data_IF_653256568715
#
_entry.id   IF_653256568715
#
_cell.length_a   1.000
_cell.length_b   1.000
_cell.length_c   1.000
_cell.angle_alpha   90.00
_cell.angle_beta   90.00
_cell.angle_gamma   90.00
#
_symmetry.space_group_name_H-M   'P 1'
#
loop_
_entity.id
_entity.type
_entity.pdbx_description
1 polymer ?
#
# COMPACT_ATOMS: atom_id res chain seq x y z
N UNK A 1 20.82 29.35 -8.17
CA UNK A 1 19.90 28.55 -8.20
C UNK A 1 20.85 27.03 -8.13
N UNK A 2 21.18 26.36 -7.03
CA UNK A 2 22.30 25.22 -7.14
C UNK A 2 21.58 24.55 -7.73
N UNK A 3 21.37 23.70 -8.71
CA UNK A 3 20.25 22.37 -9.08
C UNK A 3 21.37 21.61 -8.48
N UNK A 4 20.54 21.09 -7.04
CA UNK A 4 21.72 19.82 -6.45
C UNK A 4 21.49 18.59 -7.66
N UNK A 5 22.43 18.22 -7.96
CA UNK A 5 22.47 17.10 -8.47
C UNK A 5 22.06 15.80 -7.77
N UNK A 6 20.68 15.62 -7.68
CA UNK A 6 20.71 14.48 -6.62
C UNK A 6 21.05 12.88 -7.21
N UNK A 7 22.66 12.36 -6.80
CA UNK A 7 23.18 11.52 -7.02
C UNK A 7 22.47 10.35 -6.89
N UNK A 8 21.59 9.41 -7.74
CA UNK A 8 20.88 7.86 -7.78
C UNK A 8 21.78 6.88 -7.27
N UNK A 9 21.22 6.49 -6.03
CA UNK A 9 21.53 5.36 -5.75
C UNK A 9 21.23 4.57 -7.13
N UNK A 10 22.77 3.73 -7.09
CA UNK A 10 22.73 2.50 -8.44
C UNK A 10 21.61 1.39 -7.64
N UNK A 11 21.02 1.21 -8.96
CA UNK A 11 19.44 0.61 -8.47
C UNK A 11 18.30 1.38 -7.84
N UNK A 12 18.47 2.53 -8.02
CA UNK A 12 16.75 3.17 -7.79
C UNK A 12 15.77 2.69 -8.46
N UNK A 13 14.82 2.57 -7.81
CA UNK A 13 13.28 2.59 -9.00
C UNK A 13 12.99 3.76 -9.39
N UNK A 14 12.33 4.23 -10.46
CA UNK A 14 11.69 5.13 -11.14
C UNK A 14 10.83 4.67 -11.70
N UNK A 15 9.79 5.71 -11.32
CA UNK A 15 8.18 5.56 -11.79
C UNK A 15 8.28 5.63 -13.53
N UNK A 16 7.39 4.67 -14.07
CA UNK A 16 7.42 4.66 -15.39
C UNK A 16 5.60 4.38 -16.20
N UNK A 17 5.38 4.45 -16.52
CA UNK A 17 3.93 4.20 -17.83
C UNK A 17 4.41 2.69 -17.94
N UNK A 18 3.01 1.57 -18.03
CA UNK A 18 3.13 0.07 -18.09
C UNK A 18 2.14 0.03 -19.75
N UNK A 19 2.51 1.31 -20.42
CA UNK A 19 1.76 1.31 -21.62
C UNK A 19 2.42 2.63 -22.66
N UNK A 20 2.51 2.38 -23.77
CA UNK A 20 2.70 3.49 -24.85
C UNK A 20 1.31 4.45 -24.71
N UNK A 21 1.78 5.93 -25.46
CA UNK A 21 0.79 6.48 -25.70
C UNK A 21 -0.43 6.11 -26.78
N UNK A 22 0.06 5.36 -28.01
CA UNK A 22 -0.47 4.61 -28.79
C UNK A 22 -1.51 4.06 -28.49
N UNK A 23 -1.36 2.96 -27.26
CA UNK A 23 -1.85 1.92 -26.60
C UNK A 23 -3.33 3.34 -25.98
N UNK A 24 -2.30 4.07 -24.73
CA UNK A 24 -3.72 4.91 -24.04
C UNK A 24 -4.66 5.91 -24.99
N UNK A 25 -4.39 6.35 -26.01
CA UNK A 25 -5.25 6.79 -26.93
C UNK A 25 -6.19 5.87 -27.26
N UNK A 26 -6.22 4.39 -27.95
CA UNK A 26 -6.93 3.06 -28.05
C UNK A 26 -7.89 2.83 -26.91
N UNK A 27 -7.17 2.89 -25.33
CA UNK A 27 -8.01 2.44 -24.10
C UNK A 27 -8.95 3.99 -24.00
N UNK A 28 -8.48 5.07 -24.47
CA UNK A 28 -9.28 6.77 -24.12
C UNK A 28 -10.13 6.71 -25.10
N UNK A 29 -10.59 6.17 -26.16
CA UNK A 29 -11.12 5.93 -26.87
C UNK A 29 -12.40 4.93 -26.72
N UNK A 30 -12.14 3.93 -26.57
CA UNK A 30 -12.80 2.80 -25.96
C UNK A 30 -13.57 2.67 -24.56
N UNK A 31 -12.80 3.34 -23.79
CA UNK A 31 -13.25 3.54 -22.20
C UNK A 31 -13.61 4.50 -21.40
N UNK A 32 -13.30 5.89 -22.17
CA UNK A 32 -13.21 7.39 -21.88
C UNK A 32 -12.41 7.68 -20.66
N UNK A 33 -12.30 8.47 -20.37
CA UNK A 33 -11.35 9.16 -19.44
C UNK A 33 -12.16 9.40 -18.21
N UNK A 34 -11.89 9.90 -17.11
CA UNK A 34 -10.34 8.97 -16.35
C UNK A 34 -10.35 7.34 -16.08
N UNK A 35 -8.91 6.72 -16.73
CA UNK A 35 -9.15 5.48 -16.70
C UNK A 35 -8.05 5.10 -15.82
N UNK A 36 -8.32 3.97 -15.44
CA UNK A 36 -6.93 3.28 -14.75
C UNK A 36 -6.63 1.91 -15.35
N UNK A 37 -5.68 1.85 -15.87
CA UNK A 37 -4.99 0.90 -16.85
C UNK A 37 -4.20 0.12 -15.37
N UNK A 38 -4.71 -1.14 -14.72
CA UNK A 38 -3.84 -2.40 -14.50
C UNK A 38 -2.91 -3.24 -15.25
N UNK A 39 -1.84 -3.40 -15.50
CA UNK A 39 -0.58 -4.23 -16.29
C UNK A 39 -0.59 -5.42 -15.10
N UNK A 40 -1.22 -6.58 -15.76
CA UNK A 40 -1.34 -7.83 -14.96
C UNK A 40 0.01 -8.46 -15.34
N UNK A 41 0.93 -8.44 -16.19
CA UNK A 41 2.62 -8.80 -16.21
C UNK A 41 3.11 -8.26 -15.20
N UNK A 42 2.80 -6.65 -14.84
CA UNK A 42 3.82 -5.77 -14.27
C UNK A 42 3.22 -6.19 -12.61
N UNK A 43 2.07 -6.71 -12.61
CA UNK A 43 1.56 -7.11 -11.02
C UNK A 43 2.15 -8.32 -10.68
N UNK A 44 2.61 -9.22 -11.78
CA UNK A 44 3.44 -10.53 -11.45
C UNK A 44 4.66 -10.54 -11.41
N UNK A 45 5.34 -9.48 -11.87
CA UNK A 45 6.62 -9.15 -12.03
C UNK A 45 7.16 -8.65 -10.68
N UNK A 46 6.36 -7.95 -10.18
CA UNK A 46 6.61 -6.73 -8.63
C UNK A 46 6.49 -7.88 -7.55
N UNK A 47 5.43 -8.68 -8.03
CA UNK A 47 4.99 -9.75 -6.62
C UNK A 47 6.36 -10.55 -6.60
N UNK A 48 6.59 -11.31 -7.95
CA UNK A 48 7.97 -12.62 -7.58
C UNK A 48 9.36 -11.60 -7.54
N UNK A 49 9.36 -10.56 -7.81
CA UNK A 49 10.75 -9.59 -7.40
C UNK A 49 10.77 -9.51 -5.77
N UNK A 50 9.50 -9.44 -5.32
CA UNK A 50 9.36 -9.05 -3.92
C UNK A 50 9.49 -10.27 -3.25
N UNK A 51 8.71 -11.42 -3.30
CA UNK A 51 8.87 -12.67 -3.05
C UNK A 51 10.44 -13.72 -3.32
N UNK A 52 11.32 -13.02 -4.03
CA UNK A 52 12.10 -13.40 -3.90
C UNK A 52 13.49 -12.39 -3.41
N UNK A 53 13.26 -11.33 -3.08
CA UNK A 53 14.06 -10.47 -2.10
C UNK A 53 13.38 -10.84 -0.67
N UNK A 54 12.58 -11.35 -0.29
CA UNK A 54 12.11 -12.32 0.74
C UNK A 54 12.14 -13.67 0.57
N UNK A 55 13.19 -14.48 0.77
CA UNK A 55 12.71 -15.95 0.84
C UNK A 55 12.35 -16.27 2.13
N UNK A 56 11.94 -17.40 1.87
CA UNK A 56 10.81 -17.75 3.23
C UNK A 56 9.43 -16.87 4.20
N UNK A 57 9.58 -16.03 3.42
CA UNK A 57 8.20 -14.61 3.75
C UNK A 57 6.84 -14.88 3.07
N UNK A 58 6.16 -15.06 3.78
CA UNK A 58 4.75 -15.09 3.43
C UNK A 58 4.04 -13.76 3.17
N UNK A 59 3.95 -14.03 1.86
CA UNK A 59 3.33 -11.91 1.38
C UNK A 59 1.83 -12.41 1.42
N UNK A 60 1.50 -11.17 2.98
CA UNK A 60 -0.07 -10.84 2.35
C UNK A 60 -0.27 -10.19 1.68
N UNK A 61 -0.86 -9.62 0.55
CA UNK A 61 -1.30 -8.52 0.17
C UNK A 61 -2.36 -7.51 0.69
N UNK A 62 -1.78 -6.62 1.12
CA UNK A 62 -2.87 -5.34 1.90
C UNK A 62 -4.37 -4.90 0.88
N UNK A 63 -5.17 -5.74 1.05
CA UNK A 63 -5.97 -5.12 0.17
C UNK A 63 -6.06 -4.05 0.24
N UNK A 64 -6.29 -3.26 1.57
CA UNK A 64 -6.66 -1.55 1.38
C UNK A 64 -6.02 -0.84 0.37
N UNK A 65 -4.56 -1.27 -0.28
CA UNK A 65 -3.96 -0.45 -0.89
C UNK A 65 -4.52 -0.44 -2.09
N UNK A 66 -5.32 -1.37 -2.76
CA UNK A 66 -5.62 -1.25 -3.93
C UNK A 66 -6.75 -2.89 -3.71
N UNK A 67 -8.13 -2.60 -3.85
CA UNK A 67 -9.22 -3.65 -4.12
C UNK A 67 -9.79 -3.87 -5.20
N UNK A 68 -9.02 -3.71 -6.24
CA UNK A 68 -9.83 -3.41 -7.75
C UNK A 68 -9.44 -5.22 -7.84
N UNK A 69 -10.40 -5.62 -8.84
CA UNK A 69 -10.86 -6.88 -8.78
C UNK A 69 -9.32 -7.64 -10.10
N UNK A 70 -8.85 -7.02 -10.86
CA UNK A 70 -8.22 -7.01 -12.14
C UNK A 70 -6.82 -7.36 -11.25
N UNK A 71 -6.94 -6.77 -10.31
CA UNK A 71 -4.90 -6.72 -9.72
C UNK A 71 -5.30 -7.63 -8.69
N UNK A 72 -6.77 -7.75 -8.03
CA UNK A 72 -6.61 -8.84 -6.80
C UNK A 72 -6.83 -10.41 -7.80
N UNK A 73 -7.36 -10.65 -8.65
CA UNK A 73 -7.48 -11.71 -9.67
C UNK A 73 -6.01 -12.00 -9.44
N UNK A 74 -5.44 -10.91 -10.39
CA UNK A 74 -3.96 -11.86 -11.13
C UNK A 74 -3.02 -12.21 -9.68
N UNK A 75 -2.90 -11.72 -8.72
CA UNK A 75 -2.86 -11.49 -7.95
C UNK A 75 -3.02 -13.60 -7.11
N UNK A 76 -4.04 -13.49 -6.89
CA UNK A 76 -4.92 -14.93 -6.67
C UNK A 76 -4.20 -16.24 -7.57
N UNK A 77 -4.10 -15.75 -9.04
CA UNK A 77 -3.72 -16.45 -9.76
C UNK A 77 -2.07 -16.94 -9.81
N UNK A 78 -1.52 -16.49 -8.73
CA UNK A 78 0.25 -16.50 -8.08
C UNK A 78 0.20 -17.24 -6.79
N UNK A 79 -0.95 -17.62 -6.57
CA UNK A 79 -1.05 -17.88 -5.07
C UNK A 79 -0.53 -17.30 -3.78
N UNK A 80 -1.13 -16.29 -3.99
CA UNK A 80 -0.49 -15.19 -3.14
C UNK A 80 -1.67 -15.09 -2.01
N UNK A 81 -0.95 -14.85 -0.67
CA UNK A 81 -2.42 -14.73 0.46
C UNK A 81 -2.82 -13.40 0.06
N UNK A 82 -3.72 -12.80 0.88
CA UNK A 82 -3.96 -11.43 1.39
C UNK A 82 -4.34 -11.34 2.76
N UNK A 83 -4.41 -9.61 3.19
CA UNK A 83 -4.70 -9.46 4.27
C UNK A 83 -6.00 -8.14 4.03
N UNK A 84 -7.10 -8.61 4.91
CA UNK A 84 -7.96 -7.61 4.46
C UNK A 84 -8.47 -7.42 5.81
N UNK A 85 -9.08 -5.73 6.09
CA UNK A 85 -9.25 -5.16 7.29
C UNK A 85 -11.20 -4.71 6.91
N UNK A 86 -11.35 -5.28 6.72
CA UNK A 86 -12.75 -4.97 6.41
C UNK A 86 -14.00 -6.06 5.53
N UNK A 87 -15.41 -6.26 6.17
CA UNK A 87 -16.28 -6.90 5.06
C UNK A 87 -16.16 -6.27 3.61
N UNK A 88 -15.57 -5.12 3.21
CA UNK A 88 -15.84 -4.56 1.77
C UNK A 88 -14.77 -5.34 1.50
N UNK A 89 -13.38 -5.39 1.65
CA UNK A 89 -11.96 -6.11 0.94
C UNK A 89 -11.95 -7.88 1.14
N UNK A 90 -13.09 -8.07 2.42
CA UNK A 90 -13.29 -9.59 2.18
C UNK A 90 -14.17 -10.07 1.15
N UNK A 91 -15.24 -9.22 0.73
CA UNK A 91 -16.28 -9.36 -0.65
C UNK A 91 -15.34 -9.47 -1.77
N UNK A 92 -14.52 -8.55 -2.22
CA UNK A 92 -13.50 -8.42 -3.15
C UNK A 92 -12.81 -9.36 -3.12
N UNK A 93 -12.08 -9.71 -2.15
CA UNK A 93 -10.82 -10.94 -2.13
C UNK A 93 -11.80 -12.54 -2.69
N UNK A 94 -12.96 -12.54 -1.54
CA UNK A 94 -13.64 -14.05 -1.95
C UNK A 94 -14.16 -13.56 -3.87
N UNK A 95 -14.31 -12.82 -4.25
CA UNK A 95 -15.14 -12.44 -6.09
C UNK A 95 -13.64 -12.72 -6.54
N UNK A 96 -12.63 -11.81 -6.17
CA UNK A 96 -11.09 -12.23 -6.77
C UNK A 96 -10.97 -13.86 -6.66
N UNK A 97 -11.49 -14.99 -6.35
CA UNK A 97 -11.18 -16.16 -5.95
C UNK A 97 -10.17 -17.04 -4.45
N UNK A 98 -10.05 -15.75 -3.54
CA UNK A 98 -8.85 -15.83 -2.97
C UNK A 98 -9.66 -17.03 -2.12
N UNK A 99 -9.40 -17.77 -1.11
CA UNK A 99 -10.29 -18.41 -0.15
C UNK A 99 -9.44 -18.09 1.60
N UNK A 100 -10.59 -18.32 2.02
CA UNK A 100 -10.55 -17.92 3.92
C UNK A 100 -8.77 -18.71 4.43
N UNK A 101 -9.11 -19.60 3.99
CA UNK A 101 -7.30 -19.43 4.62
C UNK A 101 -6.05 -19.13 4.56
N UNK A 102 -6.34 -18.54 3.16
CA UNK A 102 -5.56 -17.39 2.59
C UNK A 102 -5.17 -16.14 3.59
N UNK A 103 -6.54 -16.46 3.99
CA UNK A 103 -6.89 -14.89 4.02
C UNK A 103 -6.19 -14.50 6.08
N UNK A 104 -6.04 -13.36 6.27
CA UNK A 104 -5.20 -12.88 8.02
C UNK A 104 -6.63 -11.22 7.97
N UNK A 105 -6.81 -10.83 8.64
CA UNK A 105 -7.48 -9.37 9.40
C UNK A 105 -6.16 -8.92 10.12
N UNK A 106 -6.05 -8.21 9.70
CA UNK A 106 -4.52 -7.07 10.60
C UNK A 106 -5.30 -6.33 10.96
N UNK A 107 -6.83 -5.65 10.79
CA UNK A 107 -7.35 -3.89 12.02
C UNK A 107 -7.28 -4.66 12.72
N UNK A 108 -6.47 -3.88 14.15
CA UNK A 108 -6.17 -4.09 15.31
C UNK A 108 -7.84 -3.90 16.38
N UNK A 109 -8.76 -2.64 15.31
CA UNK A 109 -9.79 -2.15 15.75
C UNK A 109 -11.03 -2.59 14.79
N UNK A 110 -11.83 -3.62 15.26
CA UNK A 110 -13.11 -3.96 14.32
C UNK A 110 -14.31 -3.86 15.51
N UNK A 111 -15.18 -3.33 14.36
CA UNK A 111 -16.50 -3.78 14.91
C UNK A 111 -17.10 -5.08 15.27
N UNK A 112 -18.06 -5.53 15.69
CA UNK A 112 -18.74 -7.00 16.00
C UNK A 112 -18.94 -7.72 15.01
N UNK A 113 -19.88 -6.77 14.13
CA UNK A 113 -19.74 -7.21 12.74
C UNK A 113 -19.03 -6.88 11.72
N UNK A 114 -18.24 -6.54 11.43
CA UNK A 114 -16.69 -6.37 10.62
C UNK A 114 -16.09 -8.70 11.13
N UNK A 115 -15.70 -8.30 12.74
CA UNK A 115 -15.18 -9.25 12.78
C UNK A 115 -16.23 -10.62 12.87
N UNK A 116 -17.69 -10.47 12.90
CA UNK A 116 -18.35 -11.74 12.84
C UNK A 116 -18.31 -12.10 11.54
N UNK A 117 -17.89 -11.37 10.37
CA UNK A 117 -18.62 -11.48 9.39
C UNK A 117 -17.51 -11.97 8.23
N UNK A 118 -16.00 -11.58 9.18
CA UNK A 118 -14.79 -12.08 8.89
C UNK A 118 -14.73 -13.90 9.21
N UNK A 119 -15.18 -13.67 10.47
CA UNK A 119 -14.93 -15.03 11.21
C UNK A 119 -16.15 -16.09 10.52
N UNK A 120 -17.49 -15.89 10.26
CA UNK A 120 -18.14 -16.49 9.62
C UNK A 120 -17.91 -17.35 7.80
N UNK A 121 -17.07 -16.31 7.77
CA UNK A 121 -16.69 -17.01 6.27
C UNK A 121 -15.07 -17.74 6.09
N UNK A 122 -14.80 -17.74 7.48
CA UNK A 122 -13.91 -18.67 7.42
C UNK A 122 -12.50 -18.53 7.70
N UNK A 123 -12.42 -16.61 7.96
CA UNK A 123 -11.01 -15.80 8.31
C UNK A 123 -10.87 -16.15 9.67
N UNK A 124 -9.35 -16.98 9.84
CA UNK A 124 -8.73 -17.82 11.12
C UNK A 124 -7.79 -16.93 12.12
N UNK A 125 -7.49 -15.96 10.98
CA UNK A 125 -5.74 -15.38 11.65
C UNK A 125 -6.33 -13.77 11.98
N UNK A 126 -6.38 -13.38 13.41
CA UNK A 126 -6.93 -11.83 13.86
C UNK A 126 -5.37 -11.06 14.55
N UNK A 127 -5.82 -9.99 14.11
CA UNK A 127 -4.43 -8.94 15.31
C UNK A 127 -5.27 -8.06 16.10
N UNK A 128 -4.89 -8.13 17.25
CA UNK A 128 -5.43 -7.23 17.86
C UNK A 128 -4.36 -6.77 19.17
N UNK A 129 -4.31 -5.44 19.99
CA UNK A 129 -3.61 -4.40 20.04
C UNK A 129 -4.01 -3.58 21.58
N UNK A 130 -5.06 -4.25 22.26
CA UNK A 130 -5.28 -3.68 23.43
C UNK A 130 -6.67 -4.86 24.20
N UNK A 131 -6.55 -4.02 25.54
CA UNK A 131 -7.67 -5.32 26.20
C UNK A 131 -9.01 -5.37 25.73
N UNK A 132 -9.22 -4.56 25.34
CA UNK A 132 -10.70 -4.69 25.12
C UNK A 132 -11.35 -5.28 23.45
N UNK A 133 -10.39 -5.03 22.18
CA UNK A 133 -9.99 -5.83 21.38
C UNK A 133 -10.33 -7.09 21.47
N UNK A 134 -9.15 -7.54 22.38
CA UNK A 134 -9.24 -9.48 22.97
C UNK A 134 -10.15 -9.48 23.75
N UNK A 135 -10.97 -8.83 24.71
CA UNK A 135 -12.52 -9.18 24.82
C UNK A 135 -13.32 -9.49 23.98
N UNK A 136 -13.63 -8.69 22.78
CA UNK A 136 -14.51 -8.74 21.98
C UNK A 136 -14.11 -9.82 21.23
N UNK A 137 -12.95 -10.21 20.80
CA UNK A 137 -12.42 -11.48 20.03
C UNK A 137 -12.95 -12.75 20.50
N UNK A 138 -12.33 -12.60 22.18
CA UNK A 138 -12.94 -13.84 22.79
C UNK A 138 -14.59 -13.98 22.79
N UNK A 139 -15.18 -12.89 23.07
CA UNK A 139 -16.56 -13.42 23.11
C UNK A 139 -17.09 -13.55 22.11
N UNK A 140 -17.01 -13.13 20.38
CA UNK A 140 -17.57 -13.23 19.34
C UNK A 140 -16.62 -14.72 19.00
N UNK A 141 -15.16 -14.88 18.72
CA UNK A 141 -14.48 -15.52 17.97
C UNK A 141 -13.58 -16.44 18.75
N UNK A 142 -13.89 -17.22 19.96
CA UNK A 142 -12.77 -17.61 20.75
C UNK A 142 -11.61 -18.23 20.36
N UNK A 143 -11.90 -19.10 19.16
CA UNK A 143 -10.98 -20.57 18.29
C UNK A 143 -9.66 -19.85 17.47
N UNK A 144 -9.80 -18.45 17.21
CA UNK A 144 -9.14 -17.70 16.15
C UNK A 144 -7.76 -18.41 16.66
N UNK A 145 -6.85 -17.61 15.44
CA UNK A 145 -5.47 -17.73 16.07
C UNK A 145 -5.30 -16.19 16.31
N UNK A 146 -4.52 -15.90 16.71
CA UNK A 146 -3.90 -14.18 17.18
C UNK A 146 -2.51 -13.68 17.32
N UNK A 147 -2.55 -12.57 16.64
CA UNK A 147 -1.42 -11.94 16.69
C UNK A 147 -1.31 -10.83 17.73
N UNK A 148 -0.39 -10.01 18.38
CA UNK A 148 0.00 -9.12 19.24
C UNK A 148 0.68 -8.07 18.16
N UNK A 149 -0.13 -6.75 17.70
CA UNK A 149 0.19 -5.60 17.10
C UNK A 149 1.55 -5.00 18.14
N UNK A 150 2.45 -4.63 17.95
CA UNK A 150 3.65 -3.67 19.04
C UNK A 150 3.10 -2.81 17.86
N UNK A 151 3.27 -1.54 18.77
CA UNK A 151 4.43 -0.59 18.34
C UNK A 151 5.73 0.19 17.84
N UNK A 152 5.91 0.64 17.10
CA UNK A 152 6.99 0.85 16.53
C UNK A 152 7.80 2.33 16.77
N UNK A 153 8.71 2.77 16.57
CA UNK A 153 8.58 3.99 16.56
C UNK A 153 8.70 5.07 15.32
N UNK A 154 8.76 3.84 13.95
CA UNK A 154 8.14 4.91 12.43
C UNK A 154 9.05 5.71 12.03
N UNK A 155 10.38 5.64 12.47
CA UNK A 155 11.61 7.13 12.27
C UNK A 155 11.50 7.52 10.86
N UNK A 156 11.65 6.61 9.75
CA UNK A 156 11.78 6.64 8.54
C UNK A 156 10.71 6.47 7.71
N UNK A 157 9.88 6.35 8.23
CA UNK A 157 8.21 6.41 7.19
C UNK A 157 7.67 7.87 7.27
N UNK A 158 6.88 7.81 5.64
CA UNK A 158 6.52 8.98 5.25
C UNK A 158 5.01 9.03 6.39
N UNK A 159 4.32 7.99 6.36
CA UNK A 159 3.48 7.91 7.66
C UNK A 159 3.38 6.95 8.54
N UNK A 160 3.84 7.69 9.85
CA UNK A 160 3.68 6.75 11.27
C UNK A 160 2.71 6.50 11.68
N UNK A 161 1.76 4.75 11.36
CA UNK A 161 1.13 4.44 12.06
C UNK A 161 0.99 4.16 13.17
N UNK A 162 1.98 3.91 14.10
CA UNK A 162 1.97 3.74 15.62
C UNK A 162 1.44 4.96 16.52
N UNK A 163 1.21 5.97 15.90
CA UNK A 163 0.58 6.72 16.75
C UNK A 163 -1.03 6.52 16.65
N UNK A 164 -1.24 5.83 15.99
CA UNK A 164 -2.74 5.12 16.29
C UNK A 164 -3.03 3.50 17.04
N UNK A 165 -2.12 2.52 16.45
CA UNK A 165 -2.08 1.41 16.58
C UNK A 165 -0.80 0.75 17.26
N UNK A 166 -1.08 -0.49 17.85
CA UNK A 166 0.03 -1.24 18.30
C UNK A 166 0.45 -1.13 19.85
N UNK A 167 0.20 -1.83 20.69
CA UNK A 167 0.14 -2.05 22.32
C UNK A 167 2.25 -1.95 22.28
N UNK A 168 2.21 -0.42 22.94
CA UNK A 168 3.34 -0.15 23.26
C UNK A 168 4.34 -1.51 24.12
N UNK A 169 5.54 -1.50 23.50
CA UNK A 169 6.58 -2.79 23.42
C UNK A 169 6.49 -2.95 25.41
N UNK A 170 6.76 -1.86 26.05
CA UNK A 170 6.67 -1.90 27.81
C UNK A 170 5.33 -2.86 28.61
N UNK A 171 4.24 -2.71 27.95
CA UNK A 171 2.76 -3.30 28.15
C UNK A 171 2.61 -4.56 27.64
N UNK A 172 3.39 -4.76 27.07
CA UNK A 172 3.08 -6.47 25.91
C UNK A 172 3.09 -7.30 26.85
N UNK A 173 3.99 -7.67 27.67
CA UNK A 173 3.83 -9.28 28.80
C UNK A 173 2.63 -8.54 29.90
N UNK A 174 2.11 -7.74 29.88
CA UNK A 174 0.74 -7.36 30.69
C UNK A 174 -1.09 -7.78 29.59
N UNK A 175 -0.73 -7.65 28.24
CA UNK A 175 -1.34 -7.72 27.40
C UNK A 175 -1.72 -9.24 26.83
N UNK A 176 -0.29 -9.67 26.77
CA UNK A 176 -0.27 -11.49 26.32
C UNK A 176 -0.78 -11.85 28.29
N UNK A 177 -0.51 -11.49 29.05
CA UNK A 177 -0.72 -12.31 30.45
C UNK A 177 -2.75 -12.70 30.69
N UNK A 178 -3.24 -10.94 30.13
CA UNK A 178 -4.73 -10.55 30.17
C UNK A 178 -5.15 -11.77 29.06
N UNK A 179 -4.69 -11.82 27.90
CA UNK A 179 -5.26 -12.55 26.57
C UNK A 179 -5.42 -14.37 26.86
N UNK A 180 -4.17 -14.73 27.67
CA UNK A 180 -3.98 -16.18 27.95
C UNK A 180 -4.73 -16.21 29.12
N UNK A 181 -5.15 -15.61 30.17
CA UNK A 181 -6.16 -15.72 31.10
C UNK A 181 -7.67 -15.68 30.30
N UNK A 182 -7.74 -15.50 29.31
CA UNK A 182 -8.71 -15.41 28.69
C UNK A 182 -9.33 -16.60 27.65
N UNK A 183 -8.01 -17.63 27.79
CA UNK A 183 -8.33 -18.63 27.03
C UNK A 183 -7.71 -18.36 25.67
N UNK A 184 -7.39 -17.19 25.28
CA UNK A 184 -6.90 -16.74 23.42
C UNK A 184 -5.55 -17.33 23.44
N UNK A 185 -5.64 -17.85 22.05
CA UNK A 185 -4.63 -18.24 21.38
C UNK A 185 -3.79 -17.75 20.40
N UNK A 186 -2.69 -17.21 20.96
CA UNK A 186 -1.82 -16.12 21.09
C UNK A 186 -0.45 -16.86 20.16
N UNK A 187 -0.25 -16.38 19.07
CA UNK A 187 0.54 -17.08 18.26
C UNK A 187 1.81 -16.58 17.96
N UNK A 188 1.49 -15.66 17.84
CA UNK A 188 3.05 -14.17 17.60
C UNK A 188 2.48 -12.86 17.99
N UNK A 189 3.72 -12.15 16.93
CA UNK A 189 3.75 -10.88 17.29
C UNK A 189 3.45 -9.92 15.51
N UNK A 190 2.67 -9.12 15.14
CA UNK A 190 2.81 -7.90 14.14
C UNK A 190 3.13 -7.11 14.65
N UNK A 191 4.50 -5.98 13.33
CA UNK A 191 4.64 -5.17 13.51
C UNK A 191 4.18 -4.30 12.21
N UNK A 192 4.68 -2.84 12.60
CA UNK A 192 4.01 -1.94 11.14
C UNK A 192 5.44 -0.56 11.37
N UNK A 193 6.20 -0.63 10.38
CA UNK A 193 7.01 0.45 10.52
C UNK A 193 6.78 1.59 9.83
N UNK A 194 5.74 1.45 9.09
CA UNK A 194 4.75 2.94 8.95
C UNK A 194 4.99 3.16 7.09
N UNK A 195 4.11 3.55 6.32
CA UNK A 195 4.14 3.57 5.00
C UNK A 195 5.15 4.39 4.64
N UNK A 196 5.84 3.91 3.18
CA UNK A 196 6.68 4.66 2.45
C UNK A 196 7.99 4.78 3.18
N UNK A 197 8.20 3.27 3.65
CA UNK A 197 9.71 3.49 4.63
C UNK A 197 10.83 3.14 3.67
N UNK A 198 11.83 4.20 3.61
CA UNK A 198 12.79 4.50 2.34
C UNK A 198 14.15 3.81 2.94
N UNK A 199 14.25 3.41 4.45
CA UNK A 199 15.24 3.25 5.05
C UNK A 199 15.11 1.66 5.37
N UNK A 200 15.41 0.45 4.93
CA UNK A 200 15.37 -0.73 5.57
C UNK A 200 15.86 -1.02 6.73
N UNK A 201 16.80 -0.39 7.10
CA UNK A 201 17.12 -0.81 8.92
C UNK A 201 15.80 -0.36 9.87
N UNK A 202 15.34 0.19 9.10
CA UNK A 202 14.35 0.70 10.53
C UNK A 202 13.51 -0.89 10.90
N UNK A 203 13.34 -1.84 9.96
CA UNK A 203 12.80 -3.21 9.60
C UNK A 203 14.08 -3.88 11.23
N UNK A 204 15.11 -3.41 10.75
CA UNK A 204 16.09 -4.48 11.82
C UNK A 204 16.05 -3.83 12.98
N UNK A 205 16.30 -2.56 13.50
CA UNK A 205 15.63 -2.08 14.73
C UNK A 205 14.57 -2.32 15.51
N UNK A 206 13.23 -2.66 14.47
CA UNK A 206 12.23 -2.83 15.07
C UNK A 206 12.43 -4.28 15.45
N UNK A 207 12.89 -5.24 14.69
CA UNK A 207 13.03 -6.84 14.60
C UNK A 207 13.86 -7.19 16.37
N UNK A 208 14.69 -6.33 16.46
CA UNK A 208 16.29 -6.61 17.79
C UNK A 208 15.22 -5.78 18.95
N UNK A 209 14.25 -5.19 19.12
CA UNK A 209 12.89 -4.74 19.98
C UNK A 209 11.93 -5.61 19.94
N UNK A 210 11.68 -6.20 18.88
CA UNK A 210 10.53 -7.36 19.11
C UNK A 210 10.96 -8.78 19.68
N UNK A 211 12.56 -8.91 19.59
CA UNK A 211 13.12 -10.27 19.74
C UNK A 211 12.98 -10.41 21.46
N UNK A 212 13.40 -8.90 22.07
CA UNK A 212 13.54 -8.99 23.51
C UNK A 212 12.34 -8.67 23.95
N UNK A 213 11.06 -8.99 23.25
CA UNK A 213 9.61 -9.42 24.14
C UNK A 213 9.60 -10.71 23.75
N UNK A 214 9.89 -11.10 22.73
CA UNK A 214 9.52 -12.55 21.89
C UNK A 214 10.37 -13.42 23.22
N UNK A 215 11.46 -13.40 23.13
CA UNK A 215 12.19 -14.08 24.36
C UNK A 215 11.45 -14.07 25.81
N UNK A 216 10.95 -13.00 26.25
CA UNK A 216 10.30 -12.59 27.26
C UNK A 216 8.91 -13.61 27.49
N UNK A 217 8.28 -13.06 26.71
CA UNK A 217 7.21 -13.89 26.18
C UNK A 217 7.33 -15.40 26.42
N UNK A 218 8.34 -16.08 25.63
CA UNK A 218 8.63 -17.56 25.73
C UNK A 218 9.24 -18.16 27.10
N UNK A 219 10.13 -16.99 27.83
CA UNK A 219 10.29 -17.36 29.11
C UNK A 219 9.06 -17.58 30.09
N UNK A 220 8.04 -16.74 29.76
CA UNK A 220 6.61 -16.72 30.56
C UNK A 220 5.87 -17.83 30.13
N UNK A 221 6.41 -18.73 29.09
CA UNK A 221 5.48 -19.75 28.76
C UNK A 221 4.49 -20.08 27.65
N UNK A 222 4.39 -18.38 27.17
CA UNK A 222 3.81 -18.71 25.96
C UNK A 222 4.57 -19.49 24.25
N UNK A 223 3.56 -19.93 23.61
CA UNK A 223 3.97 -20.56 22.23
C UNK A 223 3.95 -19.67 21.08
N UNK A 224 5.17 -19.31 20.77
CA UNK A 224 4.76 -17.79 19.99
C UNK A 224 5.76 -18.56 18.55
N UNK A 225 5.05 -18.75 17.21
CA UNK A 225 5.30 -19.50 16.34
C UNK A 225 5.37 -18.47 14.94
N UNK A 226 4.74 -17.34 14.76
CA UNK A 226 4.40 -16.51 13.69
C UNK A 226 5.21 -14.89 14.10
N UNK A 227 5.99 -14.37 13.38
CA UNK A 227 6.00 -13.23 13.21
C UNK A 227 5.68 -12.53 11.95
N UNK A 228 5.12 -11.69 12.31
CA UNK A 228 4.74 -10.50 10.90
C UNK A 228 5.44 -9.36 11.05
N UNK A 229 5.98 -8.95 9.54
CA UNK A 229 6.95 -7.87 9.26
C UNK A 229 6.35 -6.29 9.06
N UNK A 230 4.60 -6.77 8.55
CA UNK A 230 3.62 -5.91 8.31
C UNK A 230 3.96 -5.14 6.56
N UNK A 231 4.06 -4.25 6.77
CA UNK A 231 4.18 -3.32 4.92
C UNK A 231 4.96 -2.03 5.81
N UNK A 232 4.86 -1.41 4.63
CA UNK A 232 6.13 -0.19 4.75
C UNK A 232 6.59 -0.29 3.35
N UNK A 233 6.86 -1.42 2.89
CA UNK A 233 7.89 -1.48 1.20
C UNK A 233 7.70 -0.20 0.40
N UNK A 234 8.80 0.49 0.03
CA UNK A 234 8.35 1.73 -0.51
C UNK A 234 8.12 1.50 -2.14
N UNK A 235 7.46 2.57 -3.03
CA UNK A 235 6.86 2.33 -4.40
C UNK A 235 8.11 3.40 -4.95
N UNK A 236 8.53 3.59 -6.36
CA UNK A 236 8.46 4.99 -6.42
C UNK A 236 7.06 6.14 -7.39
N UNK A 237 7.44 7.21 -6.51
CA UNK A 237 6.67 8.05 -7.74
C UNK A 237 7.16 9.21 -8.08
N UNK A 238 7.26 10.44 -8.01
CA UNK A 238 7.85 11.46 -8.60
C UNK A 238 9.52 11.47 -7.53
N UNK A 239 9.66 11.12 -6.77
CA UNK A 239 10.94 10.60 -6.39
C UNK A 239 11.04 8.96 -6.41
N UNK A 240 12.57 8.79 -6.43
CA UNK A 240 12.92 7.83 -7.02
C UNK A 240 12.56 6.53 -5.56
N UNK A 241 12.48 4.95 -5.74
CA UNK A 241 12.56 4.35 -4.51
C UNK A 241 13.74 3.46 -4.69
N UNK A 242 14.65 2.88 -3.68
CA UNK A 242 15.32 1.83 -3.40
C UNK A 242 14.82 0.79 -4.46
N UNK A 243 15.45 -0.09 -4.95
CA UNK A 243 15.23 -1.13 -5.49
C UNK A 243 14.93 -2.35 -4.44
N UNK A 244 13.64 -3.10 -4.60
CA UNK A 244 13.31 -4.30 -4.04
C UNK A 244 14.10 -5.19 -3.58
N UNK A 245 15.02 -5.90 -4.14
CA UNK A 245 16.09 -6.55 -3.74
C UNK A 245 17.57 -5.95 -2.65
N UNK A 246 17.77 -4.95 -3.09
CA UNK A 246 18.44 -4.57 -2.01
C UNK A 246 17.81 -4.07 -0.51
N UNK A 247 16.61 -3.80 -0.79
CA UNK A 247 15.56 -3.55 0.56
C UNK A 247 15.22 -4.82 1.24
N UNK A 248 15.16 -5.89 0.16
CA UNK A 248 14.60 -6.75 0.78
C UNK A 248 15.95 -7.58 1.23
N UNK A 249 16.79 -7.70 0.67
CA UNK A 249 18.26 -8.13 1.30
C UNK A 249 18.97 -7.27 3.14
N UNK A 250 18.80 -6.19 3.06
CA UNK A 250 18.84 -6.07 4.53
C UNK A 250 17.80 -6.08 5.23
N UNK A 251 16.62 -6.66 4.96
CA UNK A 251 15.83 -7.33 5.87
C UNK A 251 15.66 -8.77 5.93
N UNK A 252 16.03 -9.11 4.95
CA UNK A 252 16.30 -10.86 5.43
C UNK A 252 17.79 -11.22 5.99
N UNK A 253 18.45 -10.51 5.92
CA UNK A 253 19.71 -10.38 6.72
C UNK A 253 19.50 -10.30 8.01
N UNK A 254 18.51 -8.94 8.17
CA UNK A 254 17.99 -8.96 9.52
C UNK A 254 17.36 -10.17 10.53
N UNK A 255 16.65 -10.62 9.19
CA UNK A 255 15.51 -11.71 10.02
C UNK A 255 16.34 -13.22 10.29
N UNK A 256 17.86 -12.94 9.69
CA UNK A 256 18.67 -14.46 10.06
C UNK A 256 19.17 -14.17 11.09
N UNK A 257 20.09 -12.89 11.45
CA UNK A 257 20.80 -12.71 12.86
C UNK A 257 19.89 -12.43 13.77
N UNK A 258 19.29 -12.17 13.80
CA UNK A 258 18.15 -12.04 14.86
C UNK A 258 17.22 -13.32 15.38
N UNK A 259 16.49 -13.79 14.63
CA UNK A 259 15.42 -14.96 14.72
C UNK A 259 15.84 -16.26 13.98
N UNK A 260 16.99 -15.99 13.18
CA UNK A 260 17.04 -17.21 12.34
C UNK A 260 17.32 -18.59 12.81
N UNK A 261 17.62 -18.40 14.38
CA UNK A 261 17.61 -19.64 15.57
C UNK A 261 16.34 -20.37 16.07
N UNK A 262 15.29 -20.18 15.16
CA UNK A 262 14.14 -19.81 15.96
C UNK A 262 13.19 -20.33 14.47
N UNK A 263 12.23 -21.88 14.54
CA UNK A 263 11.72 -22.59 13.68
C UNK A 263 10.00 -21.77 13.48
N UNK A 264 10.46 -20.53 13.19
CA UNK A 264 8.94 -19.53 12.91
C UNK A 264 9.00 -18.95 11.57
N UNK A 265 7.20 -19.15 11.39
CA UNK A 265 6.94 -18.68 9.50
C UNK A 265 7.36 -17.07 9.94
N UNK A 266 7.59 -16.38 8.71
CA UNK A 266 7.35 -15.16 8.60
C UNK A 266 6.61 -14.99 7.31
N UNK A 267 6.02 -13.43 7.89
CA UNK A 267 4.69 -13.19 7.14
C UNK A 267 5.03 -11.44 7.05
N UNK A 268 5.03 -11.16 5.67
CA UNK A 268 4.75 -9.70 5.54
C UNK A 268 3.16 -9.31 4.92
N UNK A 269 3.19 -7.86 5.29
CA UNK A 269 1.62 -7.60 4.11
C UNK A 269 2.53 -6.32 3.12
N UNK A 270 2.42 -6.46 2.22
CA UNK A 270 3.32 -5.38 1.44
C UNK A 270 1.66 -5.26 0.52
N UNK A 271 1.51 -3.67 0.66
CA UNK A 271 0.62 -3.27 0.02
C UNK A 271 1.21 -1.90 -1.00
N UNK A 272 1.49 -1.16 -0.88
CA UNK A 272 2.65 -0.21 -2.02
C UNK A 272 3.17 -0.66 -2.47
N UNK A 273 4.24 -1.63 -2.04
CA UNK A 273 4.92 -2.05 -2.44
C UNK A 273 5.00 -2.94 -3.63
N UNK A 274 3.34 -3.64 -3.58
CA UNK A 274 3.27 -4.47 -5.08
C UNK A 274 2.37 -3.85 -5.65
N UNK A 275 1.22 -3.01 -5.32
CA UNK A 275 0.58 -2.65 -6.22
C UNK A 275 0.58 -1.02 -7.76
N UNK A 276 1.73 -0.32 -6.49
CA UNK A 276 2.00 1.20 -6.93
C UNK A 276 2.43 1.15 -8.70
N UNK A 277 3.37 0.20 -9.11
CA UNK A 277 4.38 0.63 -10.12
C UNK A 277 3.48 -0.15 -11.61
N UNK A 278 1.98 -1.46 -10.88
CA UNK A 278 1.41 -2.22 -12.17
C UNK A 278 0.38 -1.26 -12.33
N UNK A 279 0.11 0.04 -12.18
CA UNK A 279 -1.03 0.89 -12.35
C UNK A 279 -0.69 2.00 -13.22
N UNK A 280 -0.94 2.46 -13.96
CA UNK A 280 -1.31 3.93 -14.64
C UNK A 280 -2.57 4.35 -15.15
N UNK A 281 -2.93 5.81 -14.99
CA UNK A 281 -3.92 6.25 -14.61
C UNK A 281 -4.07 7.22 -15.98
N UNK A 282 -4.69 6.97 -16.80
CA UNK A 282 -4.60 7.78 -18.16
C UNK A 282 -6.24 9.22 -17.97
N UNK A 283 -5.57 10.11 -17.99
CA UNK A 283 -6.49 10.96 -17.97
C UNK A 283 -6.10 12.38 -18.98
N UNK A 284 -7.33 13.03 -18.76
CA UNK A 284 -7.40 14.28 -20.03
C UNK A 284 -7.65 15.46 -19.56
N UNK A 285 -6.97 16.46 -20.41
CA UNK A 285 -6.84 18.09 -20.38
C UNK A 285 -8.70 18.04 -21.06
N UNK A 286 -8.93 18.84 -19.76
CA UNK A 286 -10.96 19.20 -20.30
C UNK A 286 -10.74 20.80 -20.13
N UNK A 287 -9.89 21.15 -19.65
CA UNK A 287 -9.95 23.23 -19.71
C UNK A 287 -8.76 23.84 -19.63
N UNK A 288 -8.40 24.77 -20.18
CA UNK A 288 -6.83 25.61 -20.36
C UNK A 288 -7.13 27.04 -19.78
N UNK A 289 -6.49 27.89 -18.96
CA UNK A 289 -6.26 28.74 -18.49
C UNK A 289 -4.80 29.81 -18.07
N UNK A 290 -5.22 30.88 -18.25
CA UNK A 290 -3.57 31.62 -17.82
C UNK A 290 -3.97 32.10 -16.48
N UNK A 291 -3.05 32.36 -15.53
CA UNK A 291 -3.78 32.79 -13.99
C UNK A 291 -2.12 33.71 -13.54
N UNK A 292 -1.70 34.49 -12.93
CA UNK A 292 -0.76 34.94 -12.74
C UNK A 292 0.32 34.80 -13.69
N UNK A 293 0.33 34.80 -14.31
CA UNK A 293 1.32 34.63 -15.81
C UNK A 293 1.94 33.34 -15.85
N UNK A 294 1.40 32.10 -15.17
CA UNK A 294 1.41 30.52 -15.45
C UNK A 294 -0.11 30.15 -15.90
N UNK A 295 0.24 29.16 -16.95
CA UNK A 295 -0.72 28.23 -17.66
C UNK A 295 -1.41 27.43 -16.61
N UNK A 296 -2.29 27.34 -16.82
CA UNK A 296 -3.37 26.07 -15.84
C UNK A 296 -4.01 25.43 -16.43
N UNK A 297 -4.05 24.21 -16.53
CA UNK A 297 -4.26 22.51 -17.03
C UNK A 297 -5.13 22.05 -16.03
N UNK A 298 -6.22 22.13 -16.31
CA UNK A 298 -7.37 21.04 -15.71
C UNK A 298 -7.54 19.47 -16.38
N UNK A 299 -7.20 18.94 -15.28
CA UNK A 299 -7.65 17.17 -16.13
C UNK A 299 -8.97 17.05 -15.15
N UNK A 300 -9.67 16.01 -16.15
CA UNK A 300 -10.88 15.18 -15.60
C UNK A 300 -10.68 14.48 -14.45
N UNK A 301 -9.31 14.48 -13.79
CA UNK A 301 -9.45 13.36 -12.79
C UNK A 301 -8.75 14.52 -11.75
N UNK A 302 -8.81 14.51 -10.21
CA UNK A 302 -8.20 15.31 -9.16
C UNK A 302 -7.85 14.56 -7.85
N UNK A 303 -7.50 15.28 -6.67
CA UNK A 303 -7.37 14.56 -5.63
C UNK A 303 -8.62 14.43 -4.69
N UNK A 304 -9.92 14.63 -5.35
CA UNK A 304 -10.83 13.93 -4.87
C UNK A 304 -10.99 12.21 -5.71
N UNK A 305 -10.39 12.58 -6.78
CA UNK A 305 -10.37 11.02 -7.59
C UNK A 305 -9.27 10.19 -7.15
N UNK A 306 -8.51 9.88 -8.13
CA UNK A 306 -7.19 9.50 -8.31
C UNK A 306 -6.19 9.95 -7.97
N UNK A 307 -6.11 11.08 -7.58
CA UNK A 307 -5.15 11.98 -7.03
C UNK A 307 -4.89 12.11 -5.63
N UNK A 308 -6.46 10.99 -4.73
CA UNK A 308 -6.35 11.73 -3.50
C UNK A 308 -5.21 11.33 -2.46
N UNK A 309 -4.02 10.23 -3.19
CA UNK A 309 -3.00 9.83 -2.21
C UNK A 309 -2.23 11.53 -2.06
N UNK A 310 -2.80 12.54 -2.84
CA UNK A 310 -1.67 13.93 -2.31
C UNK A 310 -2.20 14.11 -1.22
N UNK A 311 -3.60 14.17 -0.82
CA UNK A 311 -3.90 14.14 0.57
C UNK A 311 -3.76 13.51 1.50
N UNK A 312 -4.11 12.03 1.56
CA UNK A 312 -3.44 11.25 2.08
C UNK A 312 -2.39 10.55 2.91
N UNK A 313 -1.46 11.11 1.79
CA UNK A 313 -0.40 10.00 1.76
C UNK A 313 0.71 11.07 1.06
N UNK A 314 0.47 12.31 1.36
CA UNK A 314 1.60 13.65 0.53
C UNK A 314 2.00 13.08 -0.56
N UNK A 315 1.82 11.86 -1.70
CA UNK A 315 2.22 11.49 -2.54
C UNK A 315 2.53 12.49 -3.72
N UNK A 316 3.40 12.62 -4.46
CA UNK A 316 3.90 13.29 -5.67
C UNK A 316 3.85 12.59 -6.83
N UNK A 317 2.83 12.52 -7.66
CA UNK A 317 2.53 12.06 -9.06
C UNK A 317 3.44 12.04 -9.97
N UNK A 318 4.42 11.96 -11.17
CA UNK A 318 5.00 12.22 -12.33
C UNK A 318 3.90 12.20 -13.15
N UNK A 319 3.39 13.28 -13.97
CA UNK A 319 2.90 13.41 -15.13
C UNK A 319 3.75 13.19 -15.84
N UNK A 320 3.04 12.76 -17.16
CA UNK A 320 3.65 12.26 -18.55
C UNK A 320 2.75 12.90 -19.66
N UNK A 321 3.34 13.35 -20.39
CA UNK A 321 2.72 14.43 -21.68
C UNK A 321 3.86 13.52 -22.80
N UNK A 322 2.69 13.37 -23.95
CA UNK A 322 3.28 13.05 -25.46
C UNK A 322 4.20 14.26 -26.14
N UNK A 323 5.32 14.40 -25.92
CA UNK A 323 6.32 15.10 -26.48
C UNK A 323 7.30 14.75 -27.10
N UNK A 324 7.65 14.66 -28.75
CA UNK A 324 9.24 14.24 -29.49
C UNK A 324 10.12 15.16 -28.86
N UNK A 325 10.22 16.26 -28.13
CA UNK A 325 10.93 17.46 -27.93
C UNK A 325 11.06 18.53 -28.45
N UNK A 326 9.71 18.22 -29.33
CA UNK A 326 9.34 19.85 -30.48
C UNK A 326 8.90 20.94 -29.17
N UNK A 327 8.31 20.48 -28.36
CA UNK A 327 7.78 21.20 -27.56
C UNK A 327 8.23 21.92 -26.29
N UNK A 328 7.99 23.51 -26.19
CA UNK A 328 9.05 23.69 -24.61
C UNK A 328 8.66 23.99 -23.97
N UNK A 329 8.93 23.19 -22.51
CA UNK A 329 8.13 23.37 -21.72
C UNK A 329 8.16 24.07 -20.67
N UNK A 330 6.64 24.78 -20.36
CA UNK A 330 7.07 25.73 -19.17
C UNK A 330 6.41 25.29 -17.47
N UNK A 331 6.78 26.20 -16.70
CA UNK A 331 6.34 26.20 -15.47
C UNK A 331 4.89 26.50 -15.79
N UNK A 332 4.16 25.14 -14.52
CA UNK A 332 2.43 25.52 -15.06
C UNK A 332 1.78 24.57 -13.67
N UNK A 333 0.61 24.98 -13.93
CA UNK A 333 -0.10 24.27 -12.55
C UNK A 333 -1.11 23.59 -13.19
N UNK A 334 -1.19 22.17 -12.48
CA UNK A 334 -2.24 21.12 -12.73
C UNK A 334 -3.27 21.08 -11.93
N UNK A 335 -4.60 21.26 -12.20
CA UNK A 335 -6.06 21.10 -11.17
C UNK A 335 -6.69 20.16 -11.51
N UNK A 336 -7.64 19.57 -10.76
CA UNK A 336 -8.62 18.63 -11.05
C UNK A 336 -9.68 19.38 -11.75
N UNK A 337 -10.85 18.57 -11.73
CA UNK A 337 -12.15 19.07 -12.18
C UNK A 337 -13.16 19.74 -11.57
N UNK A 338 -12.78 19.53 -9.94
CA UNK A 338 -14.36 19.86 -9.25
C UNK A 338 -14.49 21.50 -9.21
N UNK A 339 -15.13 21.96 -8.44
CA UNK A 339 -15.48 23.18 -8.09
C UNK A 339 -14.47 24.27 -6.41
N UNK A 340 -14.41 22.76 -5.79
CA UNK A 340 -12.94 23.12 -4.55
C UNK A 340 -11.67 23.78 -5.02
N UNK A 341 -11.31 24.94 -5.14
CA UNK A 341 -10.20 25.37 -5.16
C UNK A 341 -8.81 24.99 -4.47
N UNK A 342 -9.20 23.77 -3.75
CA UNK A 342 -8.24 23.01 -2.94
C UNK A 342 -7.66 21.84 -3.93
N UNK A 343 -8.64 21.60 -5.27
CA UNK A 343 -8.42 20.09 -6.22
C UNK A 343 -7.48 20.89 -7.60
N UNK A 344 -5.82 20.92 -6.40
CA UNK A 344 -4.66 21.39 -7.27
C UNK A 344 -3.74 19.81 -7.22
N UNK A 345 -3.53 19.18 -8.05
CA UNK A 345 -2.73 17.96 -8.56
C UNK A 345 -1.29 18.46 -8.41
N UNK A 346 -0.99 19.46 -8.81
CA UNK A 346 0.45 20.28 -8.76
C UNK A 346 0.78 21.62 -9.32
N UNK A 347 1.35 22.34 -8.38
CA UNK A 347 1.85 23.33 -8.43
C UNK A 347 3.03 23.62 -9.30
N UNK A 348 3.75 22.75 -9.31
CA UNK A 348 5.61 22.78 -9.73
C UNK A 348 5.60 22.09 -10.91
N UNK A 349 4.75 21.81 -11.93
CA UNK A 349 5.00 20.83 -13.24
C UNK A 349 5.63 21.91 -14.09
N UNK A 350 6.66 21.37 -14.87
CA UNK A 350 7.03 21.41 -16.23
C UNK A 350 6.86 20.59 -17.42
N UNK A 351 5.73 20.94 -17.97
CA UNK A 351 4.66 20.33 -18.85
C UNK A 351 5.13 21.65 -20.54
N UNK A 352 5.00 20.83 -21.90
CA UNK A 352 4.73 21.51 -22.59
C UNK A 352 3.63 22.65 -22.78
N UNK A 353 3.31 23.38 -23.35
CA UNK A 353 1.58 23.73 -23.39
C UNK A 353 0.76 23.22 -24.23
N UNK A 354 -0.28 22.67 -23.14
CA UNK A 354 -1.20 21.21 -23.56
C UNK A 354 -2.53 21.90 -24.24
N UNK A 355 -3.06 21.35 -24.92
CA UNK A 355 -4.37 21.61 -25.93
C UNK A 355 -5.61 20.60 -24.91
N UNK A 356 -6.52 21.04 -25.22
CA UNK A 356 -7.77 20.78 -24.51
C UNK A 356 -8.00 19.27 -25.36
N UNK A 357 -8.14 18.36 -25.04
CA UNK A 357 -8.04 17.02 -25.69
C UNK A 357 -7.20 15.67 -24.87
N UNK A 358 -5.55 16.48 -24.79
CA UNK A 358 -4.37 15.73 -24.54
C UNK A 358 -5.01 15.19 -23.89
N UNK A 359 -4.04 13.89 -23.81
CA UNK A 359 -3.86 12.71 -22.62
C UNK A 359 -2.72 13.11 -21.83
N UNK A 360 -3.08 13.09 -20.57
CA UNK A 360 -1.52 12.67 -19.75
C UNK A 360 -1.67 11.39 -18.73
N UNK A 361 -0.40 10.83 -18.79
CA UNK A 361 -0.52 9.72 -17.95
C UNK A 361 0.53 9.57 -16.75
N UNK A 362 -0.29 8.93 -15.96
CA UNK A 362 0.53 9.38 -14.74
C UNK A 362 0.44 7.73 -14.14
N UNK A 363 2.17 7.20 -14.05
CA UNK A 363 2.56 5.85 -14.02
C UNK A 363 2.46 6.23 -12.21
N UNK A 364 2.08 4.61 -11.54
CA UNK A 364 2.76 4.73 -10.41
C UNK A 364 1.32 5.09 -9.17
N UNK A 365 -0.04 4.63 -9.54
CA UNK A 365 -1.04 5.15 -9.42
C UNK A 365 -1.59 3.87 -8.83
N UNK A 366 -1.37 2.73 -8.81
CA UNK A 366 -1.76 1.60 -7.59
C UNK A 366 -2.16 1.44 -6.40
N UNK A 367 -1.58 2.30 -5.50
CA UNK A 367 -1.61 2.38 -4.11
C UNK A 367 -2.28 3.50 -4.01
N UNK A 368 -3.34 3.64 -2.77
CA UNK A 368 -4.31 4.49 -2.48
C UNK A 368 -4.46 5.40 -3.58
N UNK A 369 -5.51 5.20 -4.55
CA UNK A 369 -5.96 5.82 -5.39
C UNK A 369 -7.31 5.87 -5.82
N UNK A 370 -7.00 4.58 -6.25
CA UNK A 370 -8.89 4.56 -6.09
C UNK A 370 -9.17 4.29 -4.69
N UNK A 371 -8.60 3.86 -4.36
CA UNK A 371 -9.04 3.37 -3.26
C UNK A 371 -9.57 4.24 -1.53
N UNK A 372 -9.18 5.23 -1.93
CA UNK A 372 -9.23 6.36 -1.11
C UNK A 372 -10.22 7.73 -1.83
N UNK A 373 -10.47 7.06 -3.48
CA UNK A 373 -11.27 8.25 -4.11
C UNK A 373 -13.01 8.57 -3.49
N UNK A 374 -13.34 9.66 -3.57
CA UNK A 374 -14.77 9.83 -3.28
C UNK A 374 -15.49 10.55 -4.57
N UNK A 375 -17.04 10.54 -4.75
CA UNK A 375 -17.90 11.36 -5.67
C UNK A 375 -18.56 12.41 -5.73
N UNK A 376 -17.08 13.09 -5.10
CA UNK A 376 -17.40 14.54 -4.92
C UNK A 376 -17.67 15.63 -5.80
N UNK A 377 -18.80 16.72 -6.11
CA UNK A 377 -19.39 17.24 -6.82
C UNK A 377 -20.39 15.90 -7.75
N UNK A 378 -20.93 14.76 -7.05
CA UNK A 378 -21.35 14.20 -8.55
C UNK A 378 -20.12 13.27 -9.48
N UNK A 379 -19.48 13.87 -9.29
CA UNK A 379 -18.26 13.17 -10.48
C UNK A 379 -17.61 12.00 -10.46
N UNK A 380 -17.76 10.97 -11.70
CA UNK A 380 -17.79 9.50 -11.03
C UNK A 380 -16.42 9.09 -10.96
N UNK A 381 -16.22 8.58 -10.34
CA UNK A 381 -14.79 8.05 -10.52
C UNK A 381 -14.35 7.15 -11.21
N UNK A 382 -12.47 7.20 -11.68
CA UNK A 382 -11.93 6.39 -12.91
C UNK A 382 -12.52 5.08 -13.05
N UNK A 383 -13.14 4.48 -14.32
CA UNK A 383 -12.99 2.91 -14.44
C UNK A 383 -12.07 2.47 -14.04
N UNK A 384 -11.50 0.87 -14.43
CA UNK A 384 -10.48 0.39 -14.31
C UNK A 384 -10.47 -0.97 -15.34
N UNK A 385 -9.83 -1.13 -15.70
CA UNK A 385 -9.53 -2.11 -16.86
C UNK A 385 -8.20 -2.20 -16.85
N UNK A 386 -7.88 -4.09 -17.38
CA UNK A 386 -6.77 -4.56 -17.41
C UNK A 386 -6.17 -4.84 -19.00
N UNK A 387 -4.78 -5.06 -18.87
CA UNK A 387 -3.78 -4.95 -20.30
C UNK A 387 -3.28 -6.11 -19.80
N UNK A 388 -2.99 -7.34 -20.74
CA UNK A 388 -1.82 -8.40 -20.96
C UNK A 388 -2.14 -9.61 -19.98
#
# INVERSE_FOLDING_TARGET
MIASTILRAPNARTAQPNLSFDLAKELAEKHGTPLLVVSRSKAIETYWAMKNALPGVDLYYAAKANPDLHFLSTLNGENSFIDVCSPGELKAALAAGFTPDRMLHTHPCKTDANLWECYEAGVNWFVFDNPIEAEKIRRLTPDVNLLLRLATTGASSRINLSAKFGCPMHEAMELLATAKAKGLKIRGFSFHVGSQCLNPQDYVEVLRSVRAVWDEATQAGHHLEVLDIGGGFPAPYREDAPSIEAFGEVITNGLRDIFGDLPIRLIAEPGRGLCTESVTLITRVIGKSRRWELPWFFLDDGIYGSFSGKIFDHTDFPLLVENDGSRETVPCVVAGPTCDSTDIVSRDQWLPDLEVGELVLVPSMGAYAAASASPFNGLPMANSVAID
#
